data_IF_021512864269
#
_entry.id   IF_021512864269
#
_cell.length_a   1.000
_cell.length_b   1.000
_cell.length_c   1.000
_cell.angle_alpha   90.00
_cell.angle_beta   90.00
_cell.angle_gamma   90.00
#
_symmetry.space_group_name_H-M   'P 1'
#
loop_
_entity.id
_entity.type
_entity.pdbx_description
1 polymer ?
#
# COMPACT_ATOMS: atom_id res chain seq x y z
N UNK A 1 -19.97 15.29 2.08
CA UNK A 1 -20.26 15.21 3.24
C UNK A 1 -21.66 13.98 2.81
N UNK A 2 -21.12 13.05 3.27
CA UNK A 2 -21.69 11.64 3.06
C UNK A 2 -22.15 10.67 4.11
N UNK A 3 -23.42 10.66 4.84
CA UNK A 3 -24.46 9.77 5.62
C UNK A 3 -25.33 9.09 5.02
N UNK A 4 -25.17 7.34 5.33
CA UNK A 4 -26.18 6.70 5.26
C UNK A 4 -25.40 5.43 4.89
N UNK A 5 -25.74 4.27 5.73
CA UNK A 5 -26.87 3.88 6.75
C UNK A 5 -26.03 3.43 7.89
N UNK A 6 -26.38 4.09 9.04
CA UNK A 6 -25.40 4.21 10.61
C UNK A 6 -24.32 4.59 9.67
N UNK A 7 -23.84 6.10 9.41
CA UNK A 7 -23.00 6.46 9.89
C UNK A 7 -22.30 5.83 11.35
N UNK A 8 -20.60 6.14 11.15
CA UNK A 8 -19.95 6.06 12.22
C UNK A 8 -19.92 6.99 13.30
N UNK A 9 -21.23 7.65 13.80
CA UNK A 9 -21.55 8.05 14.78
C UNK A 9 -22.31 7.13 15.71
N UNK A 10 -22.60 5.91 15.24
CA UNK A 10 -23.39 5.26 16.13
C UNK A 10 -22.10 3.92 16.71
N UNK A 11 -21.87 3.02 17.84
CA UNK A 11 -20.99 2.40 18.01
C UNK A 11 -21.22 0.93 16.71
N UNK A 12 -21.91 0.92 15.30
CA UNK A 12 -22.06 0.00 14.68
C UNK A 12 -21.23 0.32 12.84
N UNK A 13 -20.62 1.18 12.62
CA UNK A 13 -20.29 1.47 11.51
C UNK A 13 -18.75 2.06 11.77
N UNK A 14 -17.92 2.04 10.75
CA UNK A 14 -16.47 2.06 10.70
C UNK A 14 -16.51 2.76 9.53
N UNK A 15 -16.10 4.33 9.18
CA UNK A 15 -16.02 4.69 7.66
C UNK A 15 -14.30 5.39 8.02
N UNK A 16 -14.31 5.91 6.92
CA UNK A 16 -13.00 7.16 6.57
C UNK A 16 -13.96 8.06 6.03
N UNK A 17 -13.89 9.34 6.29
CA UNK A 17 -14.24 11.07 5.61
C UNK A 17 -13.07 11.00 4.59
N UNK A 18 -13.17 11.61 3.81
CA UNK A 18 -12.14 11.72 2.79
C UNK A 18 -12.46 13.21 2.42
N UNK A 19 -11.98 14.30 1.92
CA UNK A 19 -12.09 15.35 0.96
C UNK A 19 -10.94 15.49 -0.15
N UNK A 20 -10.74 16.69 -0.54
CA UNK A 20 -9.86 16.77 -1.73
C UNK A 20 -8.03 17.23 -1.49
N UNK A 21 -8.24 17.61 0.34
CA UNK A 21 -6.47 17.64 1.23
C UNK A 21 -6.43 16.93 1.91
N UNK A 22 -7.34 15.69 2.24
CA UNK A 22 -6.94 15.14 3.79
C UNK A 22 -8.38 14.19 4.20
N UNK A 23 -8.00 13.45 4.72
CA UNK A 23 -9.21 12.28 5.59
C UNK A 23 -9.01 12.00 7.10
N UNK A 24 -9.78 11.86 7.92
CA UNK A 24 -9.98 10.94 9.04
C UNK A 24 -10.67 9.98 8.65
N UNK A 25 -10.50 8.90 9.92
CA UNK A 25 -11.47 7.87 10.53
C UNK A 25 -12.14 8.33 11.09
N UNK A 26 -13.43 7.15 11.23
CA UNK A 26 -14.63 7.92 11.90
C UNK A 26 -15.66 6.85 12.14
N UNK A 27 -15.48 6.83 13.20
CA UNK A 27 -16.45 5.70 14.91
C UNK A 27 -17.09 6.54 15.80
N UNK A 28 -18.15 5.97 16.22
CA UNK A 28 -19.14 6.93 17.07
C UNK A 28 -19.45 8.36 17.33
N UNK A 29 -19.00 8.89 16.12
CA UNK A 29 -18.70 10.18 16.26
C UNK A 29 -17.84 10.96 16.21
N UNK A 30 -16.78 10.25 16.26
CA UNK A 30 -15.28 11.30 16.43
C UNK A 30 -14.54 11.16 15.33
N UNK A 31 -14.11 11.67 14.73
CA UNK A 31 -12.77 11.85 14.12
C UNK A 31 -11.04 11.73 14.80
N UNK A 32 -10.36 10.74 14.10
CA UNK A 32 -9.19 10.19 14.27
C UNK A 32 -8.67 10.08 13.61
N UNK A 33 -7.06 10.25 13.92
CA UNK A 33 -6.22 9.68 12.79
C UNK A 33 -6.30 10.74 11.41
N UNK A 34 -5.78 11.68 11.47
CA UNK A 34 -5.97 12.55 10.01
C UNK A 34 -4.64 12.28 9.50
N UNK A 35 -4.96 12.22 7.79
CA UNK A 35 -3.66 11.46 6.39
C UNK A 35 -4.30 12.31 5.95
N UNK A 36 -2.95 13.14 5.52
CA UNK A 36 -2.88 14.36 4.50
C UNK A 36 -2.74 13.22 2.97
N UNK A 37 -3.43 13.90 1.53
CA UNK A 37 -3.91 13.23 0.78
C UNK A 37 -5.52 13.62 0.24
N UNK A 38 -5.87 13.66 -0.86
CA UNK A 38 -7.43 14.11 -0.39
C UNK A 38 -7.65 12.89 -2.02
N UNK A 39 -9.22 13.37 -2.21
CA UNK A 39 -9.40 12.90 -3.76
C UNK A 39 -9.76 13.47 -4.32
N UNK A 40 -9.78 13.24 -6.33
CA UNK A 40 -10.08 14.33 -7.13
C UNK A 40 -10.93 13.07 -7.82
N UNK A 41 -11.64 14.08 -9.22
CA UNK A 41 -12.44 13.20 -10.04
C UNK A 41 -11.32 12.16 -10.77
N UNK A 42 -11.89 11.04 -10.79
CA UNK A 42 -11.06 9.89 -11.21
C UNK A 42 -10.16 9.20 -10.29
N UNK A 43 -9.54 9.63 -8.85
CA UNK A 43 -9.53 8.68 -7.63
C UNK A 43 -10.30 7.51 -7.47
N UNK A 44 -9.65 6.33 -7.01
CA UNK A 44 -10.20 5.14 -6.34
C UNK A 44 -9.82 5.14 -5.32
N UNK A 45 -10.90 4.56 -4.39
CA UNK A 45 -10.58 4.31 -3.28
C UNK A 45 -10.82 2.83 -3.15
N UNK A 46 -10.07 2.49 -2.78
CA UNK A 46 -10.11 0.92 -2.03
C UNK A 46 -10.51 1.00 -0.66
N UNK A 47 -11.47 -0.69 -0.28
CA UNK A 47 -11.31 -0.74 1.13
C UNK A 47 -11.16 -2.34 1.32
N UNK A 48 -10.58 -2.59 2.19
CA UNK A 48 -10.21 -4.06 2.67
C UNK A 48 -10.41 -4.33 4.13
N UNK A 49 -11.51 -4.98 4.17
CA UNK A 49 -12.42 -5.59 5.48
C UNK A 49 -11.46 -6.91 5.25
N UNK A 50 -10.82 -7.20 6.22
CA UNK A 50 -10.34 -8.60 6.61
C UNK A 50 -10.55 -9.17 7.79
N UNK A 51 -11.91 -9.74 7.43
CA UNK A 51 -13.00 -10.68 8.53
C UNK A 51 -12.26 -11.46 9.23
N UNK A 52 -10.78 -12.14 8.81
CA UNK A 52 -10.09 -13.25 9.76
C UNK A 52 -9.06 -12.37 11.04
N UNK A 53 -8.55 -11.50 10.57
CA UNK A 53 -7.88 -10.61 11.13
C UNK A 53 -8.66 -9.55 12.32
N UNK A 54 -10.01 -9.40 11.48
CA UNK A 54 -10.44 -7.99 12.21
C UNK A 54 -10.25 -6.63 11.55
N UNK A 55 -10.01 -6.26 10.53
CA UNK A 55 -9.16 -5.00 10.62
C UNK A 55 -9.97 -4.58 9.45
N UNK A 56 -10.10 -3.33 9.07
CA UNK A 56 -10.23 -2.39 8.00
C UNK A 56 -9.12 -1.28 7.96
N UNK A 57 -8.70 -1.28 6.20
CA UNK A 57 -7.64 -0.62 5.81
C UNK A 57 -8.35 0.16 4.43
N UNK A 58 -7.43 1.43 3.96
CA UNK A 58 -8.42 1.50 3.24
C UNK A 58 -6.91 2.29 2.11
N UNK A 59 -7.07 2.54 1.18
CA UNK A 59 -6.30 3.16 -0.17
C UNK A 59 -6.97 4.22 -1.14
N UNK A 60 -6.08 4.76 -1.33
CA UNK A 60 -6.38 5.91 -2.43
C UNK A 60 -5.23 5.31 -3.47
N UNK A 61 -5.86 5.33 -4.82
CA UNK A 61 -5.11 5.20 -6.05
C UNK A 61 -4.08 3.74 -6.04
N UNK A 62 -4.68 2.73 -4.84
CA UNK A 62 -4.16 1.59 -5.05
C UNK A 62 -3.06 1.50 -4.16
N UNK A 63 -2.26 3.04 -3.17
CA UNK A 63 -1.56 3.20 -2.33
C UNK A 63 -2.20 3.04 -1.08
N UNK A 64 -1.39 2.48 -0.11
CA UNK A 64 -2.45 2.59 1.14
C UNK A 64 -2.18 3.83 2.00
N UNK A 65 -3.69 4.14 2.47
CA UNK A 65 -4.02 5.74 2.92
C UNK A 65 -4.00 5.91 4.14
N UNK A 66 -3.08 6.15 5.34
CA UNK A 66 -2.91 6.24 6.38
C UNK A 66 -2.86 4.55 6.78
N UNK A 67 -3.04 4.38 8.16
CA UNK A 67 -2.47 3.15 9.03
C UNK A 67 -3.62 2.58 8.75
N UNK A 68 -3.74 1.38 9.39
CA UNK A 68 -4.87 0.37 9.54
C UNK A 68 -5.93 0.98 10.61
N UNK A 69 -6.62 1.56 10.00
CA UNK A 69 -8.21 2.54 10.61
C UNK A 69 -8.96 1.42 11.62
N UNK A 70 -9.34 0.26 11.59
CA UNK A 70 -9.35 -0.58 12.58
C UNK A 70 -9.23 -1.60 12.56
N UNK A 71 -9.11 -2.22 14.21
CA UNK A 71 -8.52 -3.39 14.78
C UNK A 71 -9.59 -4.11 15.88
N UNK A 72 -9.80 -5.19 15.64
CA UNK A 72 -10.58 -5.76 16.70
C UNK A 72 -12.13 -5.96 15.95
N UNK A 73 -12.76 -5.87 15.12
CA UNK A 73 -14.12 -5.42 14.13
C UNK A 73 -14.32 -6.99 14.56
N UNK A 74 -16.03 -6.68 15.31
CA UNK A 74 -16.65 -8.00 16.03
C UNK A 74 -16.56 -8.71 14.86
N UNK A 75 -16.91 -10.41 15.33
CA UNK A 75 -17.45 -11.37 14.61
C UNK A 75 -18.74 -11.10 13.94
N UNK A 76 -19.38 -11.02 12.14
CA UNK A 76 -20.61 -10.83 12.09
C UNK A 76 -20.99 -10.28 10.35
N UNK A 77 -21.55 -10.03 10.21
CA UNK A 77 -21.77 -9.42 8.87
C UNK A 77 -21.99 -7.82 8.31
N UNK A 78 -21.13 -7.58 7.58
CA UNK A 78 -20.76 -6.46 7.25
C UNK A 78 -21.40 -6.08 5.91
N UNK A 79 -21.47 -4.82 5.47
CA UNK A 79 -21.96 -4.01 4.85
C UNK A 79 -21.35 -3.40 3.67
N UNK A 80 -20.99 -3.29 2.43
CA UNK A 80 -20.61 -1.87 1.98
C UNK A 80 -20.89 -0.43 1.97
N UNK A 81 -21.14 0.41 2.84
CA UNK A 81 -21.90 1.70 3.16
C UNK A 81 -20.77 2.73 2.06
N UNK A 82 -21.91 3.19 1.75
CA UNK A 82 -21.27 4.67 1.08
C UNK A 82 -22.18 6.01 1.12
N UNK A 83 -21.66 6.93 1.96
CA UNK A 83 -22.17 8.14 1.42
C UNK A 83 -21.82 9.14 0.52
N UNK A 84 -23.11 10.24 -0.05
CA UNK A 84 -22.44 11.21 -0.90
C UNK A 84 -22.82 12.32 -0.61
N UNK A 85 -21.86 13.44 -0.91
CA UNK A 85 -23.08 14.42 -1.20
C UNK A 85 -23.37 14.78 -2.65
N UNK A 86 -24.31 15.65 -2.49
CA UNK A 86 -25.35 16.41 -3.62
C UNK A 86 -24.43 16.07 -5.13
N UNK A 87 -23.48 16.34 -5.22
CA UNK A 87 -22.56 16.82 -6.67
C UNK A 87 -21.38 16.06 -6.77
N UNK A 88 -21.29 14.80 -6.06
CA UNK A 88 -20.74 14.15 -5.51
C UNK A 88 -21.24 12.74 -6.47
N UNK A 89 -21.15 11.92 -7.65
CA UNK A 89 -20.74 10.45 -8.26
C UNK A 89 -19.91 9.70 -8.12
N UNK A 90 -19.56 8.30 -8.03
CA UNK A 90 -19.05 7.13 -7.64
C UNK A 90 -19.24 6.04 -8.59
N UNK A 91 -18.77 5.29 -8.92
CA UNK A 91 -19.28 3.80 -9.15
C UNK A 91 -18.65 3.06 -8.41
N UNK A 92 -19.28 2.02 -8.09
CA UNK A 92 -18.92 0.69 -7.07
C UNK A 92 -18.45 -0.05 -8.16
N UNK A 93 -16.78 -0.69 -7.78
CA UNK A 93 -16.32 -1.67 -8.36
C UNK A 93 -16.58 -3.01 -7.21
N UNK A 94 -16.95 -4.13 -7.72
CA UNK A 94 -17.31 -5.34 -6.62
C UNK A 94 -16.37 -6.36 -7.72
N UNK A 95 -15.92 -7.60 -6.49
CA UNK A 95 -15.44 -8.65 -6.75
C UNK A 95 -13.75 -9.04 -7.57
N UNK A 96 -13.31 -8.13 -6.97
CA UNK A 96 -11.75 -7.54 -6.83
C UNK A 96 -11.51 -9.02 -6.55
N UNK A 97 -9.94 -8.99 -6.43
CA UNK A 97 -9.20 -10.04 -5.51
C UNK A 97 -8.54 -9.12 -4.76
N UNK A 98 -8.12 -9.41 -3.22
CA UNK A 98 -7.44 -9.60 -2.61
C UNK A 98 -6.53 -8.87 -2.64
N UNK A 99 -5.34 -7.50 -2.10
CA UNK A 99 -4.73 -7.40 -2.44
C UNK A 99 -3.44 -8.53 -1.73
N UNK A 100 -1.97 -9.20 -2.43
CA UNK A 100 -1.07 -9.92 -1.92
C UNK A 100 -0.62 -9.34 -0.75
N UNK A 101 -0.31 -10.29 0.16
CA UNK A 101 0.66 -9.21 1.40
C UNK A 101 1.96 -9.26 1.28
N UNK A 102 2.51 -10.02 0.12
CA UNK A 102 4.09 -10.02 -0.35
C UNK A 102 4.16 -8.64 -0.55
N UNK A 103 3.98 -7.41 -0.24
CA UNK A 103 4.51 -6.52 -0.27
C UNK A 103 5.50 -5.76 0.66
N UNK A 104 5.03 -6.06 2.05
CA UNK A 104 5.48 -5.65 3.02
C UNK A 104 6.66 -5.91 3.59
N UNK A 105 7.99 -7.01 2.94
CA UNK A 105 8.91 -7.32 4.00
C UNK A 105 9.93 -7.23 2.79
N UNK A 106 10.49 -6.04 2.00
CA UNK A 106 11.42 -5.61 1.16
C UNK A 106 12.49 -4.35 1.95
N UNK A 107 13.11 -5.03 3.42
CA UNK A 107 14.07 -3.92 3.97
C UNK A 107 15.46 -4.99 4.01
N UNK A 108 15.73 -5.76 3.35
CA UNK A 108 17.24 -6.47 3.68
C UNK A 108 18.71 -4.93 4.10
N UNK A 109 18.19 -5.17 5.30
CA UNK A 109 19.21 -4.31 6.08
C UNK A 109 20.86 -4.83 5.61
N UNK A 110 21.52 -4.40 4.75
CA UNK A 110 22.52 -4.74 4.27
C UNK A 110 23.49 -3.50 5.32
N UNK A 111 23.64 -4.02 6.21
CA UNK A 111 24.76 -2.86 7.10
C UNK A 111 25.76 -3.72 7.07
N UNK A 112 26.90 -3.46 6.30
CA UNK A 112 28.42 -4.60 6.27
C UNK A 112 29.00 -4.35 7.94
N UNK A 113 29.39 -5.88 8.43
CA UNK A 113 30.51 -5.66 9.48
C UNK A 113 31.43 -5.83 9.07
N UNK A 114 32.77 -5.41 9.40
CA UNK A 114 34.25 -5.74 9.12
C UNK A 114 34.57 -7.15 9.36
N UNK A 115 35.35 -7.67 8.98
CA UNK A 115 36.05 -9.12 9.76
C UNK A 115 37.18 -8.82 9.78
N UNK A 116 37.51 -9.64 11.41
CA UNK A 116 38.65 -9.60 12.21
C UNK A 116 39.27 -10.75 11.84
N UNK A 117 40.65 -10.61 10.99
CA UNK A 117 41.67 -11.33 10.96
C UNK A 117 42.18 -12.29 11.42
N UNK A 118 42.36 -13.34 10.70
CA UNK A 118 43.68 -14.68 10.86
C UNK A 118 43.57 -15.46 9.64
N UNK A 119 45.24 -15.04 9.10
CA UNK A 119 45.87 -15.43 8.22
C UNK A 119 46.15 -16.69 7.74
N UNK A 120 46.67 -16.92 6.16
CA UNK A 120 47.72 -18.00 6.02
C UNK A 120 46.16 -18.79 4.23
N UNK A 121 47.00 -19.39 2.98
CA UNK A 121 48.38 -19.06 2.60
C UNK A 121 48.28 -19.17 1.18
N UNK A 122 48.96 -18.64 0.16
CA UNK A 122 49.35 -18.10 -1.11
C UNK A 122 48.84 -18.84 -2.15
N UNK A 123 48.97 -17.82 -3.47
CA UNK A 123 48.99 -18.13 -4.58
C UNK A 123 48.87 -19.08 -5.50
N UNK A 124 48.98 -19.36 -6.38
CA UNK A 124 49.78 -18.49 -7.85
C UNK A 124 48.30 -18.06 -8.77
N UNK A 125 48.94 -16.86 -9.83
CA UNK A 125 48.17 -16.21 -11.04
C UNK A 125 48.78 -17.23 -12.24
N UNK A 126 47.81 -17.31 -12.78
CA UNK A 126 47.96 -17.25 -14.20
C UNK A 126 46.68 -16.21 -15.18
N UNK A 127 47.50 -15.46 -15.83
CA UNK A 127 46.50 -13.85 -16.63
C UNK A 127 47.21 -14.64 -17.96
N UNK A 128 46.69 -13.73 -18.74
CA UNK A 128 46.72 -14.01 -20.33
C UNK A 128 46.02 -14.81 -21.17
N UNK A 129 45.28 -15.03 -22.17
CA UNK A 129 45.22 -13.37 -22.88
C UNK A 129 44.09 -13.89 -24.09
N UNK A 130 43.44 -12.75 -24.53
CA UNK A 130 42.50 -12.35 -25.58
C UNK A 130 43.74 -12.68 -27.04
N UNK A 131 43.49 -12.53 -27.74
CA UNK A 131 44.07 -12.55 -29.24
C UNK A 131 42.69 -11.61 -29.82
N UNK A 132 43.46 -10.74 -30.63
CA UNK A 132 43.48 -9.74 -31.38
C UNK A 132 43.29 -10.18 -33.02
N UNK A 133 43.01 -10.27 -34.17
CA UNK A 133 43.11 -9.89 -35.65
C UNK A 133 41.96 -10.57 -36.17
N UNK A 134 41.69 -9.87 -37.44
CA UNK A 134 42.19 -8.54 -37.89
C UNK A 134 41.16 -7.88 -39.11
N UNK A 135 41.31 -6.80 -39.84
CA UNK A 135 40.80 -5.95 -41.01
C UNK A 135 40.84 -6.45 -42.60
N UNK A 136 39.92 -5.84 -43.14
CA UNK A 136 40.06 -5.81 -44.49
C UNK A 136 38.87 -5.35 -45.02
N UNK A 137 38.54 -3.65 -45.34
CA UNK A 137 38.88 -2.94 -46.66
C UNK A 137 37.84 -2.95 -47.89
N UNK A 138 37.67 -2.32 -48.96
CA UNK A 138 36.24 -0.87 -48.88
C UNK A 138 35.62 -1.34 -50.01
N UNK A 139 35.05 -0.70 -50.54
CA UNK A 139 34.16 0.06 -51.44
C UNK A 139 32.74 -0.53 -51.34
N UNK A 140 31.50 -0.03 -52.38
CA UNK A 140 31.40 1.50 -52.86
C UNK A 140 30.51 2.68 -52.57
#
# INVERSE_FOLDING_TARGET
MCWLLSTGHDARAWAMYIDEKRSWFLHNGEHFERTDGGITVGSVIGVRLDCERGTLAYYLDDEPHGPIAFTGLPAGVYYPAISLNRDVQVTLRSGLEPPSSDSEDSDENTSPCPPLTTASVTAPALALARPLSAKSAPSQ
#
